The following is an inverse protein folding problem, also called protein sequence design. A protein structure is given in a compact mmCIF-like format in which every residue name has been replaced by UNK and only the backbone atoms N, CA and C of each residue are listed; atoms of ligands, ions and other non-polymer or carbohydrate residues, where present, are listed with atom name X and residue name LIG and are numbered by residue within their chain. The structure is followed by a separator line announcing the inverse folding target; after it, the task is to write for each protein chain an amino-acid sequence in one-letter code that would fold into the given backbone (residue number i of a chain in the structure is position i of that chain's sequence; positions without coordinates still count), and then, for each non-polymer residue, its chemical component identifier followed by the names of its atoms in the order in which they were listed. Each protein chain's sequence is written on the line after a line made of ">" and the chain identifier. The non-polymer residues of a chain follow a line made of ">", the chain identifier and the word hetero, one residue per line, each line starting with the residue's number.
data_IF_101697761202
#
_entry.id   IF_101697761202
#
_cell.length_a   1.000
_cell.length_b   1.000
_cell.length_c   1.000
_cell.angle_alpha   90.00
_cell.angle_beta   90.00
_cell.angle_gamma   90.00
#
_symmetry.space_group_name_H-M   'P 1'
#
loop_
_entity.id
_entity.type
_entity.pdbx_description
1 polymer ?
#
# COMPACT_ATOMS: atom_id res chain seq x y z
N UNK A 1 -12.00 -16.26 -2.30
CA UNK A 1 -11.44 -17.10 -1.91
C UNK A 1 -9.82 -16.97 -1.95
N UNK A 2 -9.66 -17.27 -0.71
CA UNK A 2 -7.77 -17.41 -0.34
C UNK A 2 -7.31 -18.03 -1.34
N UNK A 3 -6.50 -17.10 -2.37
CA UNK A 3 -5.44 -17.42 -3.07
C UNK A 3 -3.95 -17.69 -3.12
N UNK A 4 -3.33 -18.64 -3.25
CA UNK A 4 -1.71 -17.99 -3.34
C UNK A 4 -1.17 -18.09 -4.67
N UNK A 5 -0.96 -17.37 -4.97
CA UNK A 5 -0.19 -17.46 -6.53
C UNK A 5 1.24 -17.40 -6.28
N UNK A 6 2.00 -17.91 -7.02
CA UNK A 6 3.58 -17.72 -6.23
C UNK A 6 4.94 -18.27 -7.66
N UNK A 7 5.56 -17.81 -7.86
CA UNK A 7 6.85 -18.11 -8.48
C UNK A 7 6.25 -18.58 -10.33
N UNK A 8 5.14 -17.30 -10.62
CA UNK A 8 4.74 -17.59 -11.91
C UNK A 8 5.85 -16.57 -13.04
N UNK A 9 5.65 -17.01 -14.05
CA UNK A 9 6.46 -16.65 -14.95
C UNK A 9 5.88 -16.24 -16.37
N UNK A 10 5.84 -14.76 -16.62
CA UNK A 10 5.79 -14.70 -17.78
C UNK A 10 6.86 -14.01 -18.81
N UNK A 11 7.10 -14.08 -20.34
CA UNK A 11 7.54 -13.62 -21.15
C UNK A 11 7.03 -12.20 -21.43
N UNK A 12 5.77 -12.26 -21.23
CA UNK A 12 5.18 -10.61 -21.33
C UNK A 12 4.72 -10.42 -20.24
N UNK A 13 3.05 -9.46 -20.06
CA UNK A 13 2.53 -8.97 -18.88
C UNK A 13 1.97 -9.92 -18.05
N UNK A 14 2.19 -9.38 -16.68
CA UNK A 14 1.35 -10.49 -15.91
C UNK A 14 2.08 -11.75 -15.22
N UNK A 15 2.91 -11.65 -14.53
CA UNK A 15 4.04 -12.77 -14.02
C UNK A 15 2.83 -14.11 -13.38
N UNK A 16 1.75 -13.61 -12.58
CA UNK A 16 0.93 -14.10 -11.96
C UNK A 16 -0.18 -14.59 -12.85
N UNK A 17 -0.48 -13.10 -12.92
CA UNK A 17 -2.04 -12.73 -13.50
C UNK A 17 -2.26 -11.67 -14.84
N UNK A 18 -2.82 -11.79 -16.10
CA UNK A 18 -3.49 -11.40 -16.88
C UNK A 18 -4.43 -11.06 -17.14
N UNK A 19 -5.00 -9.95 -17.30
CA UNK A 19 -6.34 -9.66 -17.04
C UNK A 19 -6.79 -8.46 -18.34
N UNK A 20 -7.35 -9.06 -19.11
CA UNK A 20 -8.20 -8.02 -20.15
C UNK A 20 -9.56 -7.88 -19.84
N UNK A 21 -9.95 -7.96 -18.80
CA UNK A 21 -10.99 -8.16 -17.94
C UNK A 21 -11.25 -7.51 -16.68
N UNK A 22 -12.18 -7.30 -15.92
CA UNK A 22 -12.61 -7.07 -14.66
C UNK A 22 -11.92 -7.97 -14.02
N UNK A 23 -11.05 -7.66 -13.24
CA UNK A 23 -10.69 -8.60 -11.79
C UNK A 23 -11.10 -8.83 -10.24
N UNK A 24 -11.26 -9.45 -10.27
CA UNK A 24 -12.18 -9.53 -8.44
C UNK A 24 -11.02 -10.23 -7.56
N UNK A 25 -9.99 -9.70 -6.56
CA UNK A 25 -9.30 -10.08 -5.83
C UNK A 25 -9.61 -10.37 -4.46
N UNK A 26 -9.67 -10.92 -3.55
CA UNK A 26 -10.05 -10.88 -2.48
C UNK A 26 -8.84 -12.25 -1.73
N UNK A 27 -8.31 -11.40 -0.62
CA UNK A 27 -7.88 -12.02 0.68
C UNK A 27 -6.60 -13.25 -0.16
N UNK A 28 -6.12 -12.51 -0.95
CA UNK A 28 -5.58 -13.53 -1.65
C UNK A 28 -3.35 -12.76 -1.46
N UNK A 29 -2.61 -14.07 -2.06
CA UNK A 29 -1.50 -13.41 -1.41
C UNK A 29 -0.86 -14.05 -3.32
N UNK A 30 0.12 -13.03 -3.95
CA UNK A 30 0.68 -13.03 -5.20
C UNK A 30 2.42 -12.86 -3.98
N UNK A 31 3.02 -13.76 -4.54
CA UNK A 31 4.98 -13.84 -3.96
C UNK A 31 5.54 -14.77 -5.27
N UNK A 32 6.84 -13.73 -5.51
CA UNK A 32 7.72 -13.98 -6.15
C UNK A 32 7.39 -14.48 -7.47
N UNK A 33 6.40 -13.47 -8.45
CA UNK A 33 6.04 -13.60 -9.55
C UNK A 33 6.55 -13.00 -10.23
N UNK A 34 6.78 -13.18 -11.57
CA UNK A 34 7.87 -12.30 -12.38
C UNK A 34 7.26 -12.37 -14.21
N UNK A 35 7.32 -10.63 -14.29
CA UNK A 35 6.85 -10.51 -15.62
C UNK A 35 7.95 -9.82 -16.47
N UNK A 36 8.38 -10.53 -18.00
CA UNK A 36 9.93 -9.31 -18.63
C UNK A 36 9.06 -8.55 -19.44
N UNK A 37 7.40 -8.30 -19.07
CA UNK A 37 6.96 -6.96 -19.56
C UNK A 37 6.05 -6.14 -18.12
N UNK A 38 4.96 -6.14 -18.03
CA UNK A 38 5.01 -5.32 -16.86
C UNK A 38 3.76 -6.07 -15.71
N UNK A 39 3.43 -5.80 -15.00
CA UNK A 39 2.81 -6.17 -13.30
C UNK A 39 3.15 -7.66 -13.34
N UNK A 40 4.19 -7.52 -12.59
CA UNK A 40 5.24 -8.85 -11.63
C UNK A 40 4.27 -9.96 -11.34
N UNK A 41 3.41 -9.27 -10.70
CA UNK A 41 2.04 -10.35 -9.91
C UNK A 41 0.99 -10.37 -11.00
N UNK A 42 0.01 -9.06 -11.21
CA UNK A 42 -0.47 -8.88 -11.98
C UNK A 42 -0.83 -7.47 -13.24
N UNK A 43 -0.88 -8.14 -14.31
CA UNK A 43 -1.67 -6.57 -15.09
C UNK A 43 -2.80 -6.75 -15.45
N UNK A 44 -3.42 -5.81 -15.57
CA UNK A 44 -4.97 -5.41 -15.80
C UNK A 44 -5.09 -4.56 -17.17
N UNK A 45 -5.71 -4.86 -18.12
CA UNK A 45 -5.62 -4.14 -19.33
C UNK A 45 -7.21 -3.76 -19.73
N UNK A 46 -7.75 -3.65 -19.16
CA UNK A 46 -9.43 -3.24 -19.32
C UNK A 46 -10.06 -3.77 -17.87
N UNK A 47 -11.09 -2.91 -17.93
CA UNK A 47 -12.32 -2.73 -16.84
C UNK A 47 -12.13 -1.90 -15.56
N UNK A 48 -13.02 -1.98 -14.83
CA UNK A 48 -12.59 -1.86 -13.31
C UNK A 48 -12.64 -2.96 -12.33
N UNK A 49 -11.27 -3.06 -11.95
CA UNK A 49 -11.19 -4.59 -11.24
C UNK A 49 -11.16 -3.82 -9.61
N UNK A 50 -10.90 -4.88 -8.33
CA UNK A 50 -10.96 -4.78 -7.22
C UNK A 50 -9.98 -5.90 -6.24
N UNK A 51 -9.23 -5.26 -5.90
CA UNK A 51 -8.45 -5.55 -5.02
C UNK A 51 -8.71 -5.47 -3.28
N UNK A 52 -9.11 -6.78 -2.48
CA UNK A 52 -8.91 -6.48 -1.53
C UNK A 52 -8.42 -7.36 -0.17
N UNK A 53 -7.89 -6.85 0.57
CA UNK A 53 -7.40 -7.47 1.78
C UNK A 53 -6.36 -8.66 1.05
N UNK A 54 -5.39 -7.70 0.21
CA UNK A 54 -4.25 -9.47 -0.53
C UNK A 54 -3.16 -8.78 -0.24
N UNK A 55 -2.25 -9.53 -0.29
CA UNK A 55 -0.61 -9.23 -0.46
C UNK A 55 0.25 -9.37 -1.32
N UNK A 56 1.07 -8.68 -1.72
CA UNK A 56 2.37 -8.88 -2.79
C UNK A 56 3.13 -8.71 -2.70
N UNK A 57 3.89 -9.82 -2.65
CA UNK A 57 5.67 -9.92 -2.03
C UNK A 57 6.78 -10.31 -3.13
N UNK A 58 7.74 -9.33 -3.14
CA UNK A 58 8.56 -10.29 -4.06
C UNK A 58 8.65 -10.32 -5.34
N UNK A 59 7.35 -9.27 -5.57
CA UNK A 59 7.45 -9.70 -7.29
C UNK A 59 8.05 -8.74 -8.06
N UNK A 60 8.51 -9.06 -9.74
CA UNK A 60 9.45 -8.56 -10.11
C UNK A 60 8.86 -8.16 -11.98
N UNK A 61 8.69 -7.14 -12.23
CA UNK A 61 8.31 -6.66 -13.61
C UNK A 61 9.52 -5.81 -14.02
N UNK A 62 9.59 -5.79 -15.73
CA UNK A 62 10.04 -4.08 -16.11
C UNK A 62 9.08 -3.00 -15.00
N UNK A 63 7.88 -2.81 -15.66
CA UNK A 63 6.97 -1.46 -14.93
C UNK A 63 6.23 -2.45 -13.61
N UNK A 64 5.94 -2.05 -12.80
CA UNK A 64 4.64 -1.96 -11.85
C UNK A 64 4.83 -3.48 -11.24
N UNK A 65 5.89 -3.51 -10.38
CA UNK A 65 6.78 -5.30 -9.75
C UNK A 65 5.65 -5.89 -9.11
N UNK A 66 5.00 -5.24 -8.72
CA UNK A 66 3.60 -6.28 -8.30
C UNK A 66 2.12 -5.71 -9.20
N UNK A 67 1.83 -4.74 -9.87
CA UNK A 67 0.91 -4.33 -10.26
C UNK A 67 0.77 -3.19 -11.53
N UNK A 68 0.58 -3.71 -12.55
CA UNK A 68 0.42 -2.64 -14.01
C UNK A 68 -0.69 -2.67 -14.37
N UNK A 69 -0.81 -1.38 -14.38
CA UNK A 69 -3.17 -1.07 -14.78
C UNK A 69 -2.55 -0.28 -15.98
N UNK A 70 -3.13 -1.26 -17.18
CA UNK A 70 -3.46 -0.02 -18.48
C UNK A 70 -4.72 0.30 -18.54
N UNK A 71 -5.45 1.59 -19.21
CA UNK A 71 -7.16 1.35 -19.76
C UNK A 71 -7.70 0.88 -18.93
N UNK A 72 -7.68 0.87 -17.51
CA UNK A 72 -8.42 0.11 -16.33
C UNK A 72 -8.52 1.13 -15.15
N UNK A 73 -9.65 0.89 -14.38
CA UNK A 73 -9.97 1.79 -13.26
C UNK A 73 -9.68 0.46 -11.95
N UNK A 74 -9.12 0.95 -10.99
CA UNK A 74 -8.87 -0.25 -9.81
C UNK A 74 -9.04 0.36 -8.76
N UNK A 75 -10.34 -0.10 -7.96
CA UNK A 75 -10.35 -0.26 -5.90
C UNK A 75 -9.35 -1.19 -5.48
N UNK A 76 -8.39 -0.32 -4.44
CA UNK A 76 -7.47 -1.48 -3.90
C UNK A 76 -7.83 -1.12 -2.68
N UNK A 77 -8.53 -2.09 -1.62
CA UNK A 77 -8.40 -1.86 0.11
C UNK A 77 -7.73 -2.99 0.86
N UNK A 78 -7.30 -2.40 2.25
CA UNK A 78 -6.71 -3.46 3.09
C UNK A 78 -5.70 -4.13 2.75
N UNK A 79 -5.14 -3.33 1.20
CA UNK A 79 -3.97 -4.43 0.62
C UNK A 79 -2.51 -3.95 1.28
N UNK A 80 -1.76 -5.07 1.46
CA UNK A 80 0.17 -4.80 1.61
C UNK A 80 0.35 -5.31 0.35
N UNK A 81 1.68 -4.30 -0.04
CA UNK A 81 2.61 -4.16 -1.31
C UNK A 81 3.52 -4.41 -0.52
N UNK A 82 4.76 -5.31 -0.10
CA UNK A 82 6.46 -4.68 -0.22
C UNK A 82 6.93 -5.73 -0.40
N UNK A 83 8.35 -4.70 -0.69
CA UNK A 83 9.38 -5.94 -1.19
C UNK A 83 9.18 -6.13 -2.54
N UNK A 84 8.37 -5.54 -3.48
CA UNK A 84 7.81 -5.80 -5.02
C UNK A 84 9.02 -4.50 -5.66
N UNK A 85 9.52 -5.19 -6.78
CA UNK A 85 10.79 -4.76 -7.43
C UNK A 85 10.29 -4.22 -9.10
N UNK A 86 10.79 -3.47 -9.72
CA UNK A 86 10.57 -2.70 -11.37
C UNK A 86 11.58 -2.26 -11.57
N UNK A 87 12.33 -2.73 -12.77
CA UNK A 87 13.27 -2.90 -13.34
C UNK A 87 13.54 -0.85 -14.26
N UNK A 88 12.35 -0.72 -14.26
CA UNK A 88 12.03 0.88 -14.94
C UNK A 88 11.20 1.73 -13.92
N UNK A 89 9.83 1.42 -14.31
CA UNK A 89 8.77 2.17 -13.48
C UNK A 89 8.18 1.44 -12.11
N UNK A 90 8.17 2.44 -11.39
CA UNK A 90 7.18 1.68 -10.10
C UNK A 90 7.28 0.82 -9.24
N UNK A 91 7.85 0.54 -7.96
CA UNK A 91 8.31 -0.94 -7.53
C UNK A 91 7.09 -2.08 -7.43
N UNK A 92 6.03 -1.05 -6.84
CA UNK A 92 4.32 -1.72 -6.60
C UNK A 92 3.79 -1.23 -7.35
N UNK A 93 2.81 -0.01 -8.47
CA UNK A 93 2.00 -0.08 -8.87
C UNK A 93 2.45 1.13 -9.89
N UNK A 94 2.59 0.49 -11.22
CA UNK A 94 2.41 1.38 -12.36
C UNK A 94 1.22 1.49 -13.22
N UNK A 95 0.75 2.91 -12.82
CA UNK A 95 -0.96 2.97 -13.14
C UNK A 95 -0.52 4.25 -14.68
N UNK A 96 -0.91 3.45 -15.44
CA UNK A 96 -0.83 4.50 -17.06
C UNK A 96 -2.50 4.01 -17.63
N UNK A 97 -3.40 5.11 -16.74
CA UNK A 97 -4.45 4.85 -17.39
C UNK A 97 -5.32 6.11 -16.65
N UNK A 98 -6.62 6.58 -17.36
CA UNK A 98 -7.14 7.55 -17.19
C UNK A 98 -8.65 7.19 -16.71
N UNK A 99 -8.64 6.04 -16.22
CA UNK A 99 -9.98 5.73 -15.18
C UNK A 99 -9.37 5.28 -13.63
N UNK A 100 -10.43 5.85 -12.67
CA UNK A 100 -9.76 6.01 -11.24
C UNK A 100 -9.27 4.76 -10.95
N UNK A 101 -8.28 5.23 -10.12
CA UNK A 101 -7.55 4.34 -9.20
C UNK A 101 -7.65 4.61 -7.52
N UNK A 102 -7.98 3.81 -6.70
CA UNK A 102 -8.32 4.64 -5.42
C UNK A 102 -7.79 3.32 -4.44
N UNK A 103 -6.53 4.00 -3.72
CA UNK A 103 -6.02 3.20 -2.69
C UNK A 103 -6.15 3.57 -1.04
N UNK A 104 -7.27 2.84 -0.50
CA UNK A 104 -7.81 3.08 0.63
C UNK A 104 -7.50 1.95 1.77
N UNK A 105 -6.45 2.53 2.98
CA UNK A 105 -6.31 1.98 3.99
C UNK A 105 -5.15 0.83 3.71
N UNK A 106 -4.13 0.99 3.09
CA UNK A 106 -3.39 -0.09 2.13
C UNK A 106 -1.88 0.27 2.50
N UNK A 107 -0.67 -0.58 2.50
CA UNK A 107 -0.01 -0.49 3.13
C UNK A 107 1.25 -0.78 1.85
N UNK A 108 2.14 -0.01 1.46
CA UNK A 108 3.19 0.34 0.33
C UNK A 108 4.60 0.42 1.36
N UNK A 109 5.86 -1.04 1.72
CA UNK A 109 6.61 -1.08 1.86
C UNK A 109 7.78 -1.54 1.46
N UNK A 110 8.74 -0.31 1.60
CA UNK A 110 10.27 -1.08 0.51
C UNK A 110 10.03 -1.68 -0.68
N UNK A 111 8.99 -1.27 -1.58
CA UNK A 111 8.95 -1.69 -3.13
C UNK A 111 10.21 -0.96 -3.64
N UNK A 112 10.88 -1.22 -4.83
CA UNK A 112 11.53 -0.31 -5.46
C UNK A 112 11.49 -0.73 -6.79
N UNK A 113 11.66 0.40 -7.29
CA UNK A 113 11.86 0.76 -8.59
C UNK A 113 13.31 1.30 -8.95
N UNK A 114 13.64 0.55 -10.12
CA UNK A 114 15.41 0.86 -10.67
C UNK A 114 16.25 1.44 -11.15
N UNK A 115 16.88 2.46 -11.69
CA UNK A 115 16.89 3.75 -12.35
C UNK A 115 17.15 2.95 -13.71
N UNK A 116 15.85 3.39 -14.99
CA UNK A 116 16.50 3.57 -16.42
C UNK A 116 16.35 5.19 -16.84
N UNK A 117 16.99 5.30 -17.90
CA UNK A 117 16.99 6.44 -18.52
C UNK A 117 15.85 7.46 -18.83
N UNK A 118 14.32 6.97 -18.69
CA UNK A 118 13.43 7.28 -19.21
C UNK A 118 12.75 8.49 -18.28
N UNK A 119 13.42 8.81 -16.99
CA UNK A 119 12.65 10.07 -16.11
C UNK A 119 12.64 9.39 -14.32
N UNK A 120 12.15 10.45 -13.72
CA UNK A 120 12.02 9.98 -12.47
C UNK A 120 10.68 9.27 -12.08
N UNK A 121 10.82 8.74 -10.97
CA UNK A 121 9.50 7.23 -10.72
C UNK A 121 9.82 6.97 -9.12
N UNK A 122 8.87 6.07 -8.37
CA UNK A 122 8.72 5.93 -7.38
C UNK A 122 8.65 4.62 -7.00
N UNK A 123 9.32 3.90 -5.41
CA UNK A 123 9.49 2.24 -5.37
C UNK A 123 7.64 2.25 -5.24
N UNK A 124 6.89 2.97 -4.46
CA UNK A 124 5.57 2.36 -4.36
C UNK A 124 4.01 3.15 -5.99
N UNK A 125 4.23 3.92 -5.81
CA UNK A 125 3.46 4.09 -7.35
C UNK A 125 3.37 5.51 -7.99
N UNK A 126 3.88 4.77 -9.28
CA UNK A 126 4.01 6.13 -10.26
C UNK A 126 2.59 6.28 -11.20
N UNK A 127 2.01 7.76 -10.88
CA UNK A 127 0.59 8.11 -12.00
C UNK A 127 1.40 8.85 -12.46
N UNK A 128 2.32 9.13 -12.78
CA UNK A 128 2.45 10.89 -14.07
C UNK A 128 2.23 10.80 -15.16
N UNK A 129 1.57 9.54 -15.63
CA UNK A 129 1.14 9.79 -17.27
C UNK A 129 -0.34 9.16 -16.72
N UNK A 130 -1.13 9.77 -15.89
CA UNK A 130 -2.38 9.62 -15.55
C UNK A 130 -3.17 10.80 -16.32
N UNK A 131 -4.33 10.84 -16.49
CA UNK A 131 -5.40 11.92 -16.28
C UNK A 131 -6.52 11.88 -15.20
N UNK A 132 -6.13 10.78 -14.50
CA UNK A 132 -7.81 10.04 -13.76
C UNK A 132 -7.76 10.57 -12.18
N UNK A 133 -6.75 11.30 -11.83
CA UNK A 133 -7.22 11.95 -10.39
C UNK A 133 -6.79 10.97 -9.24
N UNK A 134 -5.89 9.93 -9.30
CA UNK A 134 -5.88 8.70 -8.66
C UNK A 134 -5.68 9.55 -6.82
N UNK A 135 -6.08 8.48 -5.96
CA UNK A 135 -6.92 9.14 -4.43
C UNK A 135 -5.97 7.97 -4.01
N UNK A 136 -5.89 8.50 -2.98
CA UNK A 136 -5.25 7.85 -1.39
C UNK A 136 -5.54 8.00 -0.16
N UNK A 137 -5.99 7.27 0.57
CA UNK A 137 -6.86 7.83 1.96
C UNK A 137 -6.38 6.63 2.78
N UNK A 138 -5.67 7.08 4.09
CA UNK A 138 -5.96 5.84 5.11
C UNK A 138 -4.62 5.09 5.14
N UNK A 139 -3.83 6.09 3.92
CA UNK A 139 -3.21 4.13 3.71
C UNK A 139 -1.38 5.00 4.36
N UNK A 140 -0.71 4.57 3.86
CA UNK A 140 0.45 4.09 4.39
C UNK A 140 1.90 3.95 3.04
N UNK A 141 2.65 4.56 2.98
CA UNK A 141 3.62 4.53 1.76
C UNK A 141 5.05 4.51 2.37
N UNK A 142 6.15 3.71 2.86
CA UNK A 142 7.08 3.74 3.32
C UNK A 142 8.62 3.22 2.80
N UNK A 143 9.33 3.91 2.62
CA UNK A 143 10.63 3.26 2.40
C UNK A 143 10.50 2.64 1.10
N UNK A 144 9.32 3.42 0.53
CA UNK A 144 9.82 2.82 -1.07
C UNK A 144 10.71 3.73 -1.75
N UNK A 145 11.29 3.10 -2.36
CA UNK A 145 12.56 3.66 -3.36
C UNK A 145 12.73 3.87 -4.76
N UNK A 146 13.36 4.49 -5.66
CA UNK A 146 13.07 5.28 -6.99
C UNK A 146 15.24 5.16 -6.97
N UNK A 147 15.72 4.52 -7.49
CA UNK A 147 17.39 4.70 -7.53
C UNK A 147 18.13 4.57 -6.41
N UNK A 148 17.59 3.90 -5.23
CA UNK A 148 18.24 3.88 -4.14
C UNK A 148 17.91 5.02 -3.24
N UNK A 149 17.12 6.11 -3.86
CA UNK A 149 16.58 7.67 -2.43
C UNK A 149 14.96 6.89 -2.49
N UNK A 150 14.39 7.50 -1.63
CA UNK A 150 12.81 7.53 -1.11
C UNK A 150 12.11 8.58 -1.81
N UNK A 151 11.57 7.42 -2.24
CA UNK A 151 10.38 7.82 -3.35
C UNK A 151 9.53 6.78 -3.25
N UNK A 152 8.06 7.41 -2.40
CA UNK A 152 6.75 6.15 -2.27
C UNK A 152 5.90 6.28 -3.42
N UNK A 153 5.78 7.67 -3.83
CA UNK A 153 4.96 8.17 -5.15
C UNK A 153 4.92 9.09 -5.74
N UNK A 154 5.19 8.82 -6.89
CA UNK A 154 5.11 9.81 -8.21
C UNK A 154 4.36 10.57 -9.04
N UNK A 155 4.15 11.60 -9.34
CA UNK A 155 2.93 12.11 -10.47
C UNK A 155 2.16 12.63 -9.52
N UNK A 156 1.00 13.26 -10.24
CA UNK A 156 -0.42 14.01 -9.24
C UNK A 156 -1.34 13.30 -8.66
N UNK A 157 -1.39 13.31 -7.72
CA UNK A 157 -2.90 12.56 -6.81
C UNK A 157 -3.92 13.98 -6.82
N UNK A 158 -4.83 13.47 -6.79
CA UNK A 158 -6.03 14.38 -6.38
C UNK A 158 -6.31 14.26 -5.03
N UNK A 159 -6.36 13.79 -4.15
CA UNK A 159 -6.63 13.62 -2.83
C UNK A 159 -5.31 12.34 -2.14
N UNK A 160 -4.34 13.19 -1.04
CA UNK A 160 -4.18 12.41 -0.03
C UNK A 160 -4.81 12.38 0.73
N UNK A 161 -5.67 11.97 1.98
CA UNK A 161 -6.20 12.04 3.40
C UNK A 161 -5.78 11.29 4.21
N UNK A 162 -5.72 11.32 5.40
CA UNK A 162 -5.04 10.72 6.48
C UNK A 162 -4.08 9.74 6.15
N UNK A 163 -3.24 10.03 5.44
CA UNK A 163 -2.25 9.49 4.76
C UNK A 163 -0.70 9.24 5.70
N UNK A 164 0.03 8.44 6.00
CA UNK A 164 1.77 8.68 6.19
C UNK A 164 2.42 8.24 4.75
N UNK A 165 2.79 8.87 4.42
CA UNK A 165 4.26 9.15 3.01
C UNK A 165 5.54 9.01 4.32
N UNK A 166 6.69 8.54 3.45
CA UNK A 166 7.91 8.77 4.71
C UNK A 166 8.93 10.01 3.04
N UNK A 167 8.65 9.87 2.23
CA UNK A 167 8.86 10.59 1.19
C UNK A 167 7.58 11.06 0.21
N UNK A 168 7.44 12.89 -0.33
CA UNK A 168 6.55 12.98 -1.37
C UNK A 168 7.11 13.74 -2.31
N UNK A 169 8.57 13.22 -2.91
CA UNK A 169 9.63 13.91 -3.54
C UNK A 169 8.58 13.38 -5.42
N UNK A 170 8.93 14.28 -5.76
CA UNK A 170 7.73 14.46 -7.12
C UNK A 170 6.38 14.00 -7.27
N UNK A 171 5.67 13.79 -5.97
CA UNK A 171 4.39 13.91 -5.87
C UNK A 171 3.39 15.36 -5.51
N UNK A 172 2.16 15.18 -6.41
CA UNK A 172 1.66 16.55 -6.00
C UNK A 172 -0.25 15.99 -5.61
N UNK A 173 -0.55 16.28 -4.29
CA UNK A 173 -1.79 16.47 -3.93
C UNK A 173 -2.66 17.99 -4.30
N UNK A 174 -3.81 17.72 -3.92
CA UNK A 174 -4.93 18.62 -3.79
C UNK A 174 -4.97 18.78 -2.57
N UNK A 175 -5.08 18.27 -1.55
CA UNK A 175 -4.85 18.93 -0.15
C UNK A 175 -3.92 17.61 0.33
N UNK A 176 -3.43 18.15 1.93
CA UNK A 176 -2.44 17.27 2.42
C UNK A 176 -2.55 17.62 3.83
N UNK A 177 -3.29 17.96 4.20
CA UNK A 177 -3.96 18.66 5.88
C UNK A 177 -3.91 17.62 7.40
N UNK A 178 -4.29 16.59 6.11
CA UNK A 178 -4.26 15.42 6.99
C UNK A 178 -3.12 14.15 6.73
N UNK A 179 -1.71 15.06 5.95
CA UNK A 179 -0.87 13.87 5.90
C UNK A 179 -0.19 13.72 6.64
N UNK A 180 0.43 12.76 7.02
CA UNK A 180 2.06 12.93 7.58
C UNK A 180 3.06 12.42 6.80
N UNK A 181 4.43 13.48 6.74
CA UNK A 181 5.18 13.59 5.88
C UNK A 181 6.88 13.41 6.68
N UNK A 182 7.30 12.26 6.26
CA UNK A 182 8.61 12.19 7.13
C UNK A 182 8.78 11.53 8.31
N UNK A 183 7.62 11.07 8.74
CA UNK A 183 7.35 9.92 10.00
C UNK A 183 7.42 8.46 9.90
N UNK A 184 8.38 8.60 10.87
CA UNK A 184 8.77 7.30 11.13
C UNK A 184 6.98 6.14 11.12
N UNK A 185 6.69 5.02 9.93
CA UNK A 185 5.34 4.30 10.57
C UNK A 185 5.52 3.52 11.86
N UNK A 186 6.33 2.90 12.29
CA UNK A 186 6.83 2.02 13.41
C UNK A 186 5.87 0.83 12.99
N UNK A 187 6.27 0.54 12.06
CA UNK A 187 5.58 -0.71 12.41
C UNK A 187 6.31 -2.40 12.50
N UNK A 188 5.72 -3.35 12.82
CA UNK A 188 6.43 -4.63 12.53
C UNK A 188 7.57 -4.79 12.33
N UNK A 189 8.73 -5.58 12.64
CA UNK A 189 9.78 -5.47 11.56
C UNK A 189 9.45 -6.81 10.52
N UNK A 190 8.25 -7.50 10.84
CA UNK A 190 7.88 -8.54 10.19
C UNK A 190 6.75 -8.72 9.90
N UNK A 191 5.93 -9.33 8.98
CA UNK A 191 4.66 -9.27 8.53
C UNK A 191 3.80 -10.29 9.44
N UNK A 192 2.55 -9.99 9.86
CA UNK A 192 1.74 -10.91 10.64
C UNK A 192 1.42 -11.44 9.36
N UNK A 193 0.94 -12.54 10.01
CA UNK A 193 0.41 -13.89 8.91
C UNK A 193 -0.98 -14.66 9.51
N UNK A 194 -1.70 -14.08 8.93
CA UNK A 194 -3.04 -14.84 8.76
C UNK A 194 -3.94 -15.72 7.65
N UNK A 195 -4.01 -16.66 7.66
CA UNK A 195 -4.11 -17.83 6.08
C UNK A 195 -3.04 -17.40 5.00
N UNK A 196 -3.05 -16.82 4.20
CA UNK A 196 -2.30 -16.30 3.30
C UNK A 196 -1.79 -14.64 3.27
N UNK A 197 -2.69 -14.06 4.17
CA UNK A 197 -2.55 -13.05 3.71
C UNK A 197 -1.53 -12.30 4.84
N UNK A 198 -0.39 -11.34 4.17
CA UNK A 198 0.35 -10.99 4.78
C UNK A 198 0.15 -9.17 5.55
N UNK A 199 0.21 -8.89 6.51
CA UNK A 199 0.27 -7.01 7.22
C UNK A 199 1.01 -6.79 7.80
N UNK A 200 1.32 -5.54 7.87
CA UNK A 200 2.65 -5.00 9.27
C UNK A 200 1.56 -4.17 10.31
N UNK A 201 1.82 -5.15 11.23
CA UNK A 201 0.82 -4.23 12.48
C UNK A 201 1.63 -3.21 12.93
N UNK A 202 1.21 -2.01 13.07
CA UNK A 202 1.28 -0.81 14.05
C UNK A 202 1.67 -0.98 15.24
N UNK A 203 3.15 -0.85 15.77
CA UNK A 203 3.58 -1.22 16.75
C UNK A 203 2.96 0.27 18.04
N UNK A 204 3.23 -0.30 19.59
CA UNK A 204 2.68 0.52 20.07
C UNK A 204 3.38 2.09 20.61
N UNK A 205 2.97 3.34 20.30
CA UNK A 205 3.52 4.63 19.87
C UNK A 205 3.57 5.20 18.21
N UNK A 206 3.26 4.28 17.64
CA UNK A 206 2.90 4.69 16.31
C UNK A 206 2.17 5.49 15.80
N UNK A 207 2.31 6.75 15.22
CA UNK A 207 1.88 7.72 14.43
C UNK A 207 0.42 7.27 13.58
N UNK A 208 0.29 5.85 13.11
CA UNK A 208 -0.80 5.50 12.70
C UNK A 208 -2.04 5.03 12.70
N UNK A 209 -1.79 4.84 14.39
CA UNK A 209 -2.80 4.24 15.38
C UNK A 209 -3.72 5.32 16.04
N UNK A 210 -5.19 4.71 15.52
CA UNK A 210 -6.45 6.03 15.59
C UNK A 210 -6.49 7.30 14.78
N UNK A 211 -5.51 7.12 13.61
CA UNK A 211 -5.30 8.12 12.71
C UNK A 211 -5.77 8.26 11.46
N UNK A 212 -6.32 7.02 11.20
CA UNK A 212 -7.02 6.75 9.82
C UNK A 212 -8.27 7.89 9.27
N UNK A 213 -8.83 7.97 8.42
CA UNK A 213 -10.11 8.60 7.93
C UNK A 213 -11.38 7.92 8.68
N UNK A 214 -12.33 8.52 9.59
CA UNK A 214 -13.31 8.16 10.27
C UNK A 214 -14.75 8.33 8.71
N UNK A 215 -14.46 8.38 7.79
CA UNK A 215 -15.51 7.92 6.60
C UNK A 215 -14.61 7.56 5.69
N UNK A 216 -15.63 6.76 5.13
CA UNK A 216 -15.48 5.38 3.79
C UNK A 216 -14.07 4.60 4.44
N UNK A 217 -14.47 3.91 5.71
CA UNK A 217 -13.66 2.69 5.68
C UNK A 217 -14.43 1.55 5.67
N UNK A 218 -13.68 0.18 5.58
CA UNK A 218 -14.03 -0.79 5.79
C UNK A 218 -14.44 -1.04 7.15
N UNK A 219 -15.43 -2.24 7.65
CA UNK A 219 -15.56 -3.01 8.62
C UNK A 219 -14.20 -3.70 8.96
N UNK A 220 -13.78 -4.34 8.52
CA UNK A 220 -12.39 -5.00 8.79
C UNK A 220 -11.76 -4.39 8.08
N UNK A 221 -10.03 -4.83 8.87
CA UNK A 221 -8.62 -4.92 8.09
C UNK A 221 -8.60 -5.95 7.60
N UNK A 222 -7.59 -5.69 6.94
CA UNK A 222 -6.83 -7.02 6.05
C UNK A 222 -6.81 -8.23 6.61
N UNK A 223 -6.40 -8.73 7.98
CA UNK A 223 -6.67 -9.49 8.76
C UNK A 223 -8.13 -10.16 9.10
N UNK A 224 -9.25 -9.13 9.00
CA UNK A 224 -10.44 -9.30 9.74
C UNK A 224 -10.44 -9.00 10.95
N UNK A 225 -10.00 -8.26 11.37
CA UNK A 225 -9.94 -7.54 12.97
C UNK A 225 -10.75 -6.30 12.44
N UNK A 226 -11.95 -5.62 13.55
CA UNK A 226 -12.60 -4.29 13.25
C UNK A 226 -12.19 -2.97 13.25
N UNK A 227 -12.15 -2.46 12.51
CA UNK A 227 -11.59 -1.28 12.07
C UNK A 227 -11.97 0.17 12.90
N UNK A 228 -12.75 -0.21 14.16
CA UNK A 228 -13.41 0.89 15.29
C UNK A 228 -12.61 0.22 16.36
N UNK A 229 -11.09 0.04 16.44
CA UNK A 229 -10.53 0.18 17.70
C UNK A 229 -10.02 1.32 18.81
N UNK A 230 -9.66 1.25 19.77
CA UNK A 230 -8.91 2.70 20.65
C UNK A 230 -7.90 1.93 20.65
N UNK A 231 -7.11 1.90 19.63
CA UNK A 231 -5.77 1.47 19.96
C UNK A 231 -4.63 2.26 20.68
N UNK A 232 -4.89 3.51 20.87
CA UNK A 232 -3.97 4.77 22.11
C UNK A 232 -4.66 4.97 23.01
N UNK A 233 -5.73 3.87 23.29
CA UNK A 233 -6.18 4.12 24.71
C UNK A 233 -7.13 5.27 25.09
N UNK A 234 -7.54 6.25 24.08
CA UNK A 234 -7.81 7.65 24.65
C UNK A 234 -9.66 7.61 24.71
N UNK A 235 -9.70 6.43 24.91
CA UNK A 235 -11.34 5.80 24.63
C UNK A 235 -12.53 6.29 23.60
N UNK A 236 -11.65 6.48 22.45
CA UNK A 236 -12.21 7.15 20.75
C UNK A 236 -11.66 6.76 20.16
N UNK A 237 -12.49 5.44 19.61
CA UNK A 237 -12.28 4.53 18.78
C UNK A 237 -11.88 5.12 17.18
N UNK A 238 -11.00 5.03 16.76
CA UNK A 238 -10.75 5.57 15.07
C UNK A 238 -9.92 4.44 14.22
N UNK A 239 -9.98 4.08 13.09
CA UNK A 239 -9.65 3.46 12.11
C UNK A 239 -7.86 4.07 12.19
N UNK A 240 -7.11 2.45 12.11
CA UNK A 240 -5.62 2.72 11.63
C UNK A 240 -5.20 3.14 10.45
N UNK A 241 -4.32 4.25 10.37
CA UNK A 241 -3.81 4.04 8.73
C UNK A 241 -3.27 2.85 8.41
N UNK A 242 -3.25 2.58 6.68
CA UNK A 242 -2.70 1.59 6.61
C UNK A 242 -3.64 -0.24 6.88
N UNK A 243 -3.33 -0.75 6.42
CA UNK A 243 -3.51 -2.50 5.81
C UNK A 243 -3.89 -3.29 7.35
N UNK A 244 -4.10 -3.17 8.05
CA UNK A 244 -3.81 -3.00 9.29
C UNK A 244 -4.14 -2.49 10.59
N UNK A 245 -5.46 -3.29 11.58
CA UNK A 245 -5.95 -2.36 12.94
C UNK A 245 -5.03 -2.99 14.36
N UNK A 246 -3.91 -1.88 14.48
CA UNK A 246 -3.89 -2.14 15.98
C UNK A 246 -4.82 -2.24 16.90
N UNK A 247 -4.64 -4.27 17.23
CA UNK A 247 -5.30 -4.77 18.28
C UNK A 247 -4.96 -4.58 19.88
N UNK A 248 -5.67 -4.30 20.31
CA UNK A 248 -5.14 -4.22 22.12
C UNK A 248 -5.11 -2.77 22.96
N UNK A 249 -5.51 -2.45 23.35
CA UNK A 249 -4.88 -1.01 24.45
C UNK A 249 -3.02 -1.30 24.13
N UNK A 250 -2.64 0.14 23.62
CA UNK A 250 -0.96 0.41 24.12
C UNK A 250 -1.52 0.05 25.69
N UNK A 251 -0.41 -0.10 26.48
CA UNK A 251 -0.62 0.21 28.59
C UNK A 251 -1.04 1.55 27.99
N UNK A 252 -1.71 1.83 28.69
CA UNK A 252 -1.95 2.97 29.06
C UNK A 252 -0.55 3.98 29.27
N UNK A 253 -0.02 4.98 29.12
CA UNK A 253 0.87 5.78 29.50
C UNK A 253 0.28 6.34 30.83
N UNK A 254 0.27 5.18 31.81
CA UNK A 254 0.09 5.67 32.98
C UNK A 254 0.90 6.45 33.77
N UNK A 255 1.95 6.87 32.99
CA UNK A 255 2.84 8.30 34.08
C UNK A 255 2.43 9.51 33.58
N UNK A 256 1.98 9.72 31.87
CA UNK A 256 1.70 10.76 31.40
C UNK A 256 2.78 11.66 30.99
N UNK A 257 3.84 10.68 30.42
CA UNK A 257 5.05 11.24 29.91
C UNK A 257 5.77 11.24 28.51
N UNK A 258 4.11 10.49 27.71
CA UNK A 258 4.05 10.16 26.90
C UNK A 258 4.68 9.34 25.75
N UNK A 259 5.77 8.69 26.88
CA UNK A 259 6.36 7.48 26.37
C UNK A 259 5.87 6.22 27.11
N UNK A 260 5.55 4.96 25.82
CA UNK A 260 5.30 3.56 26.59
C UNK A 260 6.62 3.03 26.94
N UNK A 261 7.21 2.93 28.50
CA UNK A 261 7.99 2.05 28.71
C UNK A 261 8.05 1.38 30.13
N UNK A 262 8.88 1.38 30.60
CA UNK A 262 8.68 -0.14 31.77
C UNK A 262 8.05 0.41 32.76
N UNK A 263 7.70 1.89 33.03
CA UNK A 263 7.22 2.42 34.06
C UNK A 263 5.32 2.23 33.59
N UNK A 264 5.07 1.72 32.34
CA UNK A 264 3.79 2.03 32.20
C UNK A 264 2.98 0.38 32.38
N UNK A 265 3.44 -0.72 33.00
CA UNK A 265 3.44 -2.34 33.44
C UNK A 265 2.30 -2.57 34.93
#
# INVERSE_FOLDING_TARGET
>A
EDVLIRSGFAAGDGGGVYSTAPLNVYRSHFVGNQANGDGGAIAISAGHSVIDRSSFFENEAVDGGALSISNAGVDITNSTFYLNFAFVDSGAIHYRSNLPLRVLHSTFLENEAGKFPDGPSAGGIDSSTSASDPIIKSSVFAYNTFDGEHADVYGDFSLADHSLFTSIDGASFGSQSSVLVGDNPLLSGTPMKIGVTHAFAPMPGSPLIDAGATDEFPAFDQHGYNRLQDGNGDLTPAPDMGAHEATGQCPADLTGDGTLNFFDV
#
